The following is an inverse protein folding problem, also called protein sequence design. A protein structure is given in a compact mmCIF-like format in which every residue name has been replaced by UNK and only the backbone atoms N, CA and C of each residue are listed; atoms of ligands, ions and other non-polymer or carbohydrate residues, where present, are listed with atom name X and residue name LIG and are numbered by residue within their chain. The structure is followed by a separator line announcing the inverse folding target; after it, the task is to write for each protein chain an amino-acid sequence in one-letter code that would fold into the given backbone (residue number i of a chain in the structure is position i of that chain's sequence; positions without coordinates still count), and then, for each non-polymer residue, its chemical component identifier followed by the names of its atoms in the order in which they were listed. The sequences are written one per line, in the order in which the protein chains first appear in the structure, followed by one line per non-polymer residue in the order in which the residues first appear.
data_IF_741593029931
#
_entry.id   IF_741593029931
#
_cell.length_a   1.000
_cell.length_b   1.000
_cell.length_c   1.000
_cell.angle_alpha   90.00
_cell.angle_beta   90.00
_cell.angle_gamma   90.00
#
_symmetry.space_group_name_H-M   'P 1'
#
loop_
_entity.id
_entity.type
_entity.pdbx_description
1 polymer ?
#
# COMPACT_ATOMS: atom_id res chain seq x y z
N UNK A 1 -0.89 -20.25 -49.05
CA UNK A 1 -0.11 -21.11 -49.71
C UNK A 1 -0.33 -22.43 -48.75
N UNK A 2 -1.07 -23.42 -49.05
CA UNK A 2 -0.42 -24.61 -49.74
C UNK A 2 0.07 -25.26 -48.93
N UNK A 3 0.35 -26.60 -48.91
CA UNK A 3 -0.31 -27.75 -48.98
C UNK A 3 0.27 -28.78 -48.36
N UNK A 4 -0.24 -29.96 -47.85
CA UNK A 4 -0.99 -31.13 -48.08
C UNK A 4 -0.33 -32.46 -47.44
N UNK A 5 -1.18 -33.34 -46.33
CA UNK A 5 -1.96 -34.30 -46.92
C UNK A 5 -1.28 -35.28 -47.32
N UNK A 6 -1.17 -37.16 -46.82
CA UNK A 6 -1.76 -38.12 -47.07
C UNK A 6 -1.18 -39.15 -46.00
N UNK A 7 -1.73 -40.04 -45.43
CA UNK A 7 -2.43 -40.72 -45.77
C UNK A 7 -1.85 -41.99 -46.78
N UNK A 8 -1.63 -43.20 -45.67
CA UNK A 8 -1.65 -44.24 -46.32
C UNK A 8 -2.45 -45.44 -45.29
N UNK A 9 -3.05 -46.17 -45.63
CA UNK A 9 -4.06 -47.15 -45.17
C UNK A 9 -3.07 -48.88 -46.16
N UNK A 10 -3.20 -49.91 -45.44
CA UNK A 10 -3.70 -51.09 -45.63
C UNK A 10 -2.86 -52.35 -44.81
N UNK A 11 -2.90 -53.34 -44.07
CA UNK A 11 -3.89 -54.12 -44.77
C UNK A 11 -3.29 -55.29 -44.38
N UNK A 12 -3.64 -56.16 -43.69
CA UNK A 12 -3.43 -57.45 -43.96
C UNK A 12 -3.71 -58.43 -42.91
N UNK A 13 -4.82 -58.90 -43.08
CA UNK A 13 -5.73 -60.25 -42.44
C UNK A 13 -4.63 -61.58 -42.75
N UNK A 14 -3.82 -62.44 -41.91
CA UNK A 14 -3.79 -64.05 -41.51
C UNK A 14 -4.41 -63.99 -40.42
N UNK A 15 -5.47 -65.42 -40.74
CA UNK A 15 -5.84 -66.45 -39.88
C UNK A 15 -4.74 -67.21 -39.41
N UNK A 16 -5.46 -67.56 -37.92
CA UNK A 16 -3.94 -69.00 -37.90
C UNK A 16 -4.98 -69.01 -36.16
N UNK A 17 -6.13 -69.87 -35.83
CA UNK A 17 -6.36 -70.95 -35.03
C UNK A 17 -5.56 -71.81 -34.67
N UNK A 18 -5.20 -71.99 -33.41
CA UNK A 18 -4.45 -73.05 -31.99
C UNK A 18 -4.65 -72.79 -31.45
N UNK A 19 -5.55 -73.87 -30.55
CA UNK A 19 -5.21 -74.43 -29.04
C UNK A 19 -5.47 -73.70 -28.03
N UNK A 20 -6.87 -73.72 -27.34
CA UNK A 20 -7.06 -73.87 -26.18
C UNK A 20 -5.99 -74.73 -25.11
N UNK A 21 -5.56 -74.18 -24.21
CA UNK A 21 -4.52 -74.59 -23.33
C UNK A 21 -4.90 -73.57 -21.86
N UNK A 22 -5.53 -74.48 -21.44
CA UNK A 22 -6.10 -73.78 -20.31
C UNK A 22 -4.91 -74.05 -19.23
N UNK A 23 -4.77 -72.88 -18.67
CA UNK A 23 -4.23 -72.67 -17.49
C UNK A 23 -5.04 -71.88 -16.83
N UNK A 24 -5.64 -72.85 -15.25
CA UNK A 24 -5.64 -72.54 -14.75
C UNK A 24 -4.68 -71.45 -13.68
N UNK A 25 -5.06 -70.29 -14.09
CA UNK A 25 -3.72 -69.49 -12.79
C UNK A 25 -5.12 -69.19 -11.69
N UNK A 26 -4.51 -69.98 -10.60
CA UNK A 26 -5.01 -69.85 -9.10
C UNK A 26 -4.45 -68.94 -8.97
N UNK A 27 -5.42 -67.67 -8.87
CA UNK A 27 -5.00 -66.54 -8.52
C UNK A 27 -4.94 -66.18 -6.64
N UNK A 28 -4.45 -66.70 -6.33
CA UNK A 28 -4.07 -66.32 -4.73
C UNK A 28 -4.35 -65.42 -4.58
N UNK A 29 -5.37 -64.60 -4.15
CA UNK A 29 -5.50 -63.28 -3.13
C UNK A 29 -5.09 -63.33 -2.06
N UNK A 30 -3.96 -63.16 -1.58
CA UNK A 30 -3.40 -62.59 -0.55
C UNK A 30 -3.71 -61.26 -0.56
N UNK A 31 -5.05 -61.66 0.36
CA UNK A 31 -5.58 -60.63 1.87
C UNK A 31 -4.81 -60.26 2.83
N UNK A 32 -4.06 -59.07 2.54
CA UNK A 32 -3.29 -58.47 3.15
C UNK A 32 -3.87 -58.76 4.60
N UNK A 33 -3.36 -59.70 6.21
CA UNK A 33 -3.85 -59.42 7.53
C UNK A 33 -3.86 -58.51 8.31
N UNK A 34 -3.22 -57.07 7.59
CA UNK A 34 -3.33 -55.96 7.78
C UNK A 34 -3.87 -54.33 7.20
N UNK A 35 -5.04 -54.27 7.02
CA UNK A 35 -5.15 -52.78 6.57
C UNK A 35 -4.49 -52.10 7.94
N UNK A 36 -3.73 -51.53 7.36
CA UNK A 36 -3.02 -50.02 8.22
C UNK A 36 -4.24 -49.17 7.85
N UNK A 37 -4.71 -49.30 8.34
CA UNK A 37 -5.74 -47.58 8.29
C UNK A 37 -4.55 -46.55 9.06
N UNK A 38 -4.40 -45.59 7.94
CA UNK A 38 -3.26 -44.81 8.40
C UNK A 38 -4.95 -43.94 8.60
N UNK A 39 -5.04 -43.65 10.04
CA UNK A 39 -5.57 -42.63 10.61
C UNK A 39 -4.83 -41.30 9.91
N UNK A 40 -5.18 -40.60 9.08
CA UNK A 40 -5.29 -39.70 8.82
C UNK A 40 -5.63 -38.86 9.97
N UNK A 41 -5.11 -38.49 10.91
CA UNK A 41 -5.11 -37.17 11.82
C UNK A 41 -5.42 -35.99 10.85
N UNK A 42 -6.57 -36.07 10.40
CA UNK A 42 -7.20 -34.84 9.32
C UNK A 42 -6.95 -33.64 10.62
N UNK A 43 -6.05 -32.79 11.28
CA UNK A 43 -5.82 -31.82 11.75
C UNK A 43 -7.37 -30.92 11.94
N UNK A 44 -8.85 -31.61 12.61
CA UNK A 44 -9.62 -30.49 12.63
C UNK A 44 -9.80 -29.43 13.19
N UNK A 45 -8.77 -28.66 12.04
CA UNK A 45 -8.92 -27.20 12.71
C UNK A 45 -10.38 -26.72 12.32
N UNK A 46 -11.01 -25.68 13.67
CA UNK A 46 -12.34 -25.31 13.57
C UNK A 46 -11.40 -23.80 13.56
N UNK A 47 -11.61 -23.42 12.28
CA UNK A 47 -11.35 -21.76 12.36
C UNK A 47 -12.97 -21.20 12.65
N UNK A 48 -12.44 -20.02 13.31
CA UNK A 48 -13.74 -19.29 14.28
C UNK A 48 -13.26 -17.83 13.55
N UNK A 49 -13.75 -16.72 13.14
CA UNK A 49 -13.73 -15.83 12.80
C UNK A 49 -14.84 -14.57 13.93
N UNK A 50 -14.82 -13.61 14.30
CA UNK A 50 -15.58 -12.83 15.02
C UNK A 50 -15.09 -11.46 14.53
N UNK A 51 -16.16 -10.54 14.51
CA UNK A 51 -15.80 -8.88 14.44
C UNK A 51 -16.54 -8.01 15.18
N UNK A 52 -16.29 -6.98 15.80
CA UNK A 52 -16.54 -6.09 16.61
C UNK A 52 -16.26 -4.80 15.59
N UNK A 53 -17.84 -3.74 15.64
CA UNK A 53 -17.61 -2.88 15.60
C UNK A 53 -17.48 -0.79 16.54
N UNK A 54 -16.15 -0.38 16.84
CA UNK A 54 -16.22 0.48 17.90
C UNK A 54 -16.97 1.70 16.91
N UNK A 55 -17.36 2.51 17.30
CA UNK A 55 -17.67 3.80 16.54
C UNK A 55 -16.68 5.05 17.38
N UNK A 56 -16.17 5.35 17.21
CA UNK A 56 -15.05 6.73 17.91
C UNK A 56 -15.24 8.19 17.49
N UNK A 57 -15.59 9.17 17.87
CA UNK A 57 -15.30 10.22 17.59
C UNK A 57 -14.76 10.97 17.03
N UNK A 58 -13.86 11.79 16.31
CA UNK A 58 -12.95 12.43 15.95
C UNK A 58 -12.78 13.92 17.25
N UNK A 59 -11.60 13.92 17.95
CA UNK A 59 -11.01 14.93 19.17
C UNK A 59 -9.80 15.39 18.55
N UNK A 60 -9.10 14.77 17.38
CA UNK A 60 -7.83 15.15 16.82
C UNK A 60 -8.24 15.59 15.67
N UNK A 61 -7.00 16.43 14.98
CA UNK A 61 -6.77 16.46 13.57
C UNK A 61 -5.02 16.38 13.13
N UNK A 62 -4.48 16.03 12.07
CA UNK A 62 -3.59 15.98 11.33
C UNK A 62 -3.40 17.17 9.98
N UNK A 63 -2.58 18.29 10.34
CA UNK A 63 -2.95 18.64 9.21
C UNK A 63 -1.18 18.68 8.21
N UNK A 64 -1.02 18.66 7.28
CA UNK A 64 0.17 18.89 6.23
C UNK A 64 0.07 20.09 5.46
N UNK A 65 1.06 20.73 6.01
CA UNK A 65 1.25 21.78 5.49
C UNK A 65 2.20 21.64 3.70
N UNK A 66 2.33 22.06 2.36
CA UNK A 66 3.37 22.27 1.43
C UNK A 66 3.73 24.04 1.56
N UNK A 67 4.67 24.20 1.02
CA UNK A 67 6.02 25.31 0.47
C UNK A 67 6.50 25.05 -0.30
N UNK A 68 6.12 25.34 -1.58
CA UNK A 68 6.81 25.52 -2.42
C UNK A 68 7.21 26.49 -2.74
N UNK A 69 8.73 27.06 -3.72
CA UNK A 69 8.85 28.06 -4.01
C UNK A 69 10.27 27.67 -5.17
N UNK A 70 10.01 28.82 -6.14
CA UNK A 70 10.52 28.60 -7.22
C UNK A 70 11.67 29.70 -7.77
N UNK A 71 12.79 29.71 -8.64
CA UNK A 71 13.98 30.43 -8.84
C UNK A 71 14.37 29.82 -9.71
N UNK A 72 14.78 31.01 -10.72
CA UNK A 72 15.91 30.86 -11.91
C UNK A 72 17.35 29.83 -11.51
N UNK A 73 17.29 30.22 -9.93
CA UNK A 73 18.91 29.81 -9.12
C UNK A 73 18.62 28.85 -8.24
N UNK A 74 18.81 27.64 -7.86
CA UNK A 74 18.41 26.41 -6.80
C UNK A 74 19.02 26.94 -5.62
N UNK A 75 19.95 28.37 -5.29
CA UNK A 75 20.23 28.40 -3.72
C UNK A 75 19.43 29.19 -3.65
N UNK A 76 19.23 30.39 -4.33
CA UNK A 76 17.87 31.42 -4.11
C UNK A 76 16.51 30.30 -3.88
N UNK A 77 16.73 29.55 -4.83
CA UNK A 77 15.16 28.56 -4.13
C UNK A 77 14.90 28.58 -3.28
N UNK A 78 15.90 27.68 -3.15
CA UNK A 78 16.65 27.12 -1.14
C UNK A 78 16.15 27.80 -0.25
N UNK A 79 17.01 28.86 -0.41
CA UNK A 79 16.64 29.64 0.67
C UNK A 79 15.31 30.77 0.87
N UNK A 80 14.81 30.78 -0.09
CA UNK A 80 13.40 31.27 -0.14
C UNK A 80 12.67 30.15 0.67
N UNK A 81 12.86 29.10 0.25
CA UNK A 81 11.98 27.83 0.94
C UNK A 81 11.95 27.86 2.40
N UNK A 82 13.84 27.89 3.01
CA UNK A 82 14.03 28.20 4.15
C UNK A 82 13.67 29.44 4.91
N UNK A 83 13.18 30.05 4.05
CA UNK A 83 12.54 31.47 5.21
C UNK A 83 11.25 31.21 5.58
N UNK A 84 10.77 30.60 4.46
CA UNK A 84 9.25 30.28 4.28
C UNK A 84 8.51 28.66 5.51
N UNK A 85 9.72 28.06 5.30
CA UNK A 85 9.51 26.86 6.37
C UNK A 85 9.81 27.52 8.03
N UNK A 86 10.86 28.30 7.58
CA UNK A 86 10.95 29.07 9.31
C UNK A 86 9.86 29.51 9.84
N UNK A 87 9.64 30.52 9.26
CA UNK A 87 8.35 31.36 9.82
C UNK A 87 7.23 30.55 9.91
N UNK A 88 7.09 29.35 9.02
CA UNK A 88 5.85 28.40 9.46
C UNK A 88 6.04 28.45 11.26
N UNK A 89 7.47 27.56 10.88
CA UNK A 89 7.38 27.14 12.51
C UNK A 89 7.89 27.67 13.54
N UNK A 90 7.91 28.88 13.23
CA UNK A 90 7.74 30.07 14.74
C UNK A 90 6.86 30.07 14.99
N UNK A 91 5.62 29.98 13.90
CA UNK A 91 3.63 30.42 13.69
C UNK A 91 3.69 29.32 14.68
N UNK A 92 3.41 27.70 14.21
CA UNK A 92 3.59 27.07 14.67
C UNK A 92 3.67 26.80 16.22
N UNK A 93 5.04 26.83 16.92
CA UNK A 93 5.14 26.91 18.07
C UNK A 93 4.57 27.91 18.67
N UNK A 94 4.49 29.13 18.31
CA UNK A 94 4.22 30.30 18.79
C UNK A 94 2.51 29.99 19.59
N UNK A 95 1.87 29.44 18.26
CA UNK A 95 0.05 28.81 18.86
C UNK A 95 0.24 27.51 19.93
N UNK A 96 1.57 27.17 20.41
CA UNK A 96 1.34 26.22 21.34
C UNK A 96 1.78 24.49 20.64
N UNK A 97 1.67 24.79 19.67
CA UNK A 97 2.13 23.18 18.67
C UNK A 97 3.29 23.03 19.63
N UNK A 98 3.05 21.62 20.09
CA UNK A 98 4.44 21.02 20.38
C UNK A 98 5.70 20.27 19.53
N UNK A 99 6.40 20.67 19.61
CA UNK A 99 7.41 20.86 18.79
C UNK A 99 7.87 18.95 18.88
N UNK A 100 7.59 18.05 19.54
CA UNK A 100 7.44 16.36 18.83
C UNK A 100 6.26 16.09 18.05
N UNK A 101 4.99 17.17 17.83
CA UNK A 101 3.96 17.07 16.95
C UNK A 101 4.11 17.80 15.83
N UNK A 102 5.04 17.90 15.17
CA UNK A 102 5.53 18.92 13.97
C UNK A 102 6.63 17.79 13.38
N UNK A 103 6.70 17.53 12.41
CA UNK A 103 7.75 16.73 11.48
C UNK A 103 7.39 17.44 10.00
N UNK A 104 9.16 17.85 9.74
CA UNK A 104 9.42 17.65 8.12
C UNK A 104 9.38 16.80 7.46
N UNK A 105 8.61 16.38 6.57
CA UNK A 105 8.42 15.09 5.77
C UNK A 105 8.59 14.88 4.54
N UNK A 106 8.78 16.49 3.63
CA UNK A 106 9.12 16.21 2.35
C UNK A 106 10.25 17.03 2.32
N UNK A 107 11.19 17.13 1.34
CA UNK A 107 12.34 17.89 0.87
C UNK A 107 12.96 17.20 -0.17
N UNK A 108 12.53 17.95 -1.52
CA UNK A 108 13.04 17.69 -2.75
C UNK A 108 12.96 19.66 -3.56
N UNK A 109 14.11 19.29 -4.42
CA UNK A 109 14.25 20.70 -5.62
C UNK A 109 14.57 20.07 -7.22
N UNK A 110 13.64 20.18 -7.11
CA UNK A 110 13.71 19.96 -8.74
C UNK A 110 14.15 20.82 -10.17
N UNK A 111 14.80 20.52 -10.88
CA UNK A 111 15.04 21.69 -11.96
C UNK A 111 13.48 21.40 -13.08
N UNK A 112 13.38 22.66 -13.36
CA UNK A 112 12.04 23.01 -14.48
C UNK A 112 12.75 23.06 -15.68
N UNK A 113 11.92 22.35 -16.80
CA UNK A 113 12.14 22.43 -17.81
C UNK A 113 10.79 23.18 -18.87
N UNK A 114 11.44 23.65 -19.55
CA UNK A 114 10.32 24.11 -20.99
C UNK A 114 10.48 23.24 -22.38
N UNK A 115 9.64 22.60 -22.90
CA UNK A 115 9.30 21.56 -23.61
C UNK A 115 8.81 22.34 -25.07
N UNK A 116 8.66 23.57 -24.61
CA UNK A 116 7.63 23.98 -26.10
C UNK A 116 8.62 24.42 -27.32
N UNK A 117 9.77 24.29 -27.21
CA UNK A 117 10.54 23.95 -28.37
C UNK A 117 11.21 22.62 -29.05
N UNK A 118 11.78 22.45 -29.71
CA UNK A 118 12.89 20.95 -30.29
C UNK A 118 13.30 20.84 -29.04
N UNK A 119 14.05 21.48 -28.26
CA UNK A 119 15.63 21.34 -26.97
C UNK A 119 14.46 21.29 -25.90
N UNK A 120 14.89 20.57 -24.96
CA UNK A 120 15.01 20.82 -23.70
C UNK A 120 15.75 22.03 -23.43
N UNK A 121 14.93 23.27 -22.66
CA UNK A 121 15.48 24.10 -21.73
C UNK A 121 15.13 24.37 -20.43
N UNK A 122 16.44 24.16 -19.53
CA UNK A 122 16.13 24.69 -18.28
C UNK A 122 15.52 25.78 -17.84
N UNK A 123 14.47 26.53 -17.37
CA UNK A 123 13.99 27.60 -17.10
C UNK A 123 14.17 27.98 -15.00
N UNK A 124 14.59 27.06 -14.37
CA UNK A 124 14.42 27.24 -13.47
C UNK A 124 14.47 26.09 -12.82
N UNK A 125 14.62 26.30 -10.72
CA UNK A 125 14.18 24.98 -10.05
C UNK A 125 12.89 25.44 -9.24
N UNK A 126 12.16 24.18 -8.81
CA UNK A 126 10.92 24.13 -7.88
C UNK A 126 12.14 23.35 -6.54
N UNK A 127 11.51 24.04 -5.41
CA UNK A 127 11.83 23.46 -3.98
C UNK A 127 10.47 22.99 -3.59
N UNK A 128 10.27 22.10 -2.87
CA UNK A 128 8.89 21.51 -2.44
C UNK A 128 9.38 21.11 -0.71
N UNK A 129 8.61 21.76 0.17
CA UNK A 129 8.76 20.80 1.87
C UNK A 129 7.42 20.93 2.26
N UNK A 130 7.25 19.79 2.62
CA UNK A 130 6.08 19.43 3.07
C UNK A 130 6.31 19.66 4.95
N UNK A 131 5.19 19.93 5.38
CA UNK A 131 5.28 20.49 7.24
C UNK A 131 4.22 19.53 7.93
N UNK A 132 4.43 18.52 8.37
CA UNK A 132 3.21 17.49 9.20
C UNK A 132 3.02 18.12 10.73
N UNK A 133 2.20 18.80 10.86
CA UNK A 133 1.29 19.13 12.30
C UNK A 133 0.55 18.03 13.09
N UNK A 134 0.87 17.21 13.67
CA UNK A 134 -0.22 16.09 14.50
C UNK A 134 -1.14 16.65 16.06
N UNK A 135 -1.65 16.10 16.45
CA UNK A 135 -2.34 16.62 17.82
C UNK A 135 -2.72 17.98 17.72
N UNK A 136 -3.26 18.51 16.81
CA UNK A 136 -3.93 19.66 16.74
C UNK A 136 -5.52 19.41 17.51
N UNK A 137 -6.32 20.01 17.92
CA UNK A 137 -7.46 20.43 18.67
C UNK A 137 -8.64 20.61 17.60
N UNK A 138 -9.59 20.15 17.70
CA UNK A 138 -10.35 20.33 16.27
C UNK A 138 -11.20 22.09 15.87
N UNK A 139 -10.76 22.73 17.91
CA UNK A 139 -11.26 24.17 17.40
C UNK A 139 -10.10 24.88 16.98
N UNK A 140 -8.79 24.37 17.04
CA UNK A 140 -7.54 24.99 16.29
C UNK A 140 -7.40 25.26 14.87
N UNK A 141 -8.17 24.27 14.30
CA UNK A 141 -8.08 23.53 13.33
C UNK A 141 -8.47 24.92 11.94
N UNK A 142 -9.06 25.70 12.24
CA UNK A 142 -9.34 26.49 11.12
C UNK A 142 -8.32 27.86 11.32
N UNK A 143 -8.21 28.00 12.52
CA UNK A 143 -7.38 29.51 13.04
C UNK A 143 -5.66 28.62 12.54
N UNK A 144 -4.89 27.53 12.68
CA UNK A 144 -3.74 26.83 12.31
C UNK A 144 -3.90 27.09 10.40
N UNK A 145 -5.16 26.32 10.11
CA UNK A 145 -4.83 26.95 8.66
C UNK A 145 -4.90 28.16 7.62
N UNK A 146 -5.65 29.32 8.17
CA UNK A 146 -5.83 30.45 7.85
C UNK A 146 -4.23 31.38 7.97
N UNK A 147 -4.23 30.80 9.42
CA UNK A 147 -2.73 31.64 9.58
C UNK A 147 -1.54 30.62 9.07
N UNK A 148 -1.38 29.61 9.13
CA UNK A 148 -0.25 29.24 8.73
C UNK A 148 0.09 28.98 7.37
N UNK A 149 -0.97 29.58 6.11
CA UNK A 149 -0.68 29.91 5.18
C UNK A 149 -0.21 31.50 4.80
N UNK A 150 -0.62 32.38 5.82
CA UNK A 150 0.52 33.67 6.21
C UNK A 150 1.65 33.87 7.00
N UNK A 151 1.80 32.68 7.66
CA UNK A 151 3.21 32.25 7.50
C UNK A 151 4.24 32.05 7.27
N UNK A 152 3.63 31.36 5.56
CA UNK A 152 4.74 30.63 4.89
C UNK A 152 4.37 29.72 4.04
N UNK A 153 3.49 29.00 4.83
CA UNK A 153 2.75 27.57 4.07
C UNK A 153 1.87 28.01 2.45
N UNK A 154 1.89 27.97 1.80
CA UNK A 154 1.18 28.41 0.03
C UNK A 154 0.39 26.93 -0.52
N UNK A 155 0.49 25.60 -0.02
CA UNK A 155 -0.18 24.55 -0.02
C UNK A 155 -0.80 24.39 0.78
N UNK A 156 -2.15 23.61 1.16
CA UNK A 156 -2.28 22.53 2.06
C UNK A 156 -2.24 21.23 1.38
N UNK A 157 -1.68 20.26 1.69
CA UNK A 157 -1.48 19.10 1.27
C UNK A 157 -2.91 17.86 1.23
N UNK A 158 -3.46 18.06 2.71
CA UNK A 158 -4.15 17.18 3.50
C UNK A 158 -4.49 17.96 4.65
N UNK A 159 -5.76 17.02 5.27
CA UNK A 159 -6.47 17.25 6.84
C UNK A 159 -7.17 15.63 7.10
N UNK A 160 -6.34 15.32 7.84
CA UNK A 160 -7.35 14.03 8.59
C UNK A 160 -7.54 14.38 10.07
N UNK A 161 -8.91 13.70 10.55
CA UNK A 161 -9.42 13.89 11.80
C UNK A 161 -9.48 12.18 12.41
N UNK A 162 -8.49 11.71 13.26
CA UNK A 162 -8.95 10.97 14.12
C UNK A 162 -9.12 11.12 15.48
N UNK A 163 -9.28 10.31 16.37
CA UNK A 163 -9.41 10.00 17.82
C UNK A 163 -8.08 9.44 18.36
N UNK A 164 -8.04 10.22 19.70
CA UNK A 164 -6.72 10.52 20.83
C UNK A 164 -7.07 8.77 21.18
N UNK A 165 -7.77 8.63 21.38
CA UNK A 165 -8.55 7.31 22.16
C UNK A 165 -8.77 5.80 21.17
N UNK A 166 -8.32 6.04 20.10
CA UNK A 166 -8.24 4.75 19.20
C UNK A 166 -7.85 3.55 19.62
N UNK A 167 -6.66 3.27 20.30
CA UNK A 167 -6.06 2.76 20.59
C UNK A 167 -6.52 1.65 21.99
N UNK A 168 -7.28 2.58 22.40
CA UNK A 168 -7.68 1.83 23.57
C UNK A 168 -9.18 1.64 23.27
N UNK A 169 -10.42 2.24 22.27
CA UNK A 169 -11.27 1.61 21.79
C UNK A 169 -10.97 0.66 20.70
N UNK A 170 -9.82 0.25 19.99
CA UNK A 170 -9.66 -0.78 19.29
C UNK A 170 -9.26 -2.41 20.34
N UNK A 171 -8.61 -1.87 21.32
CA UNK A 171 -8.23 -2.60 22.50
C UNK A 171 -9.42 -3.10 22.96
N UNK A 172 -10.62 -2.52 23.45
CA UNK A 172 -11.70 -2.69 23.59
C UNK A 172 -12.60 -3.19 22.99
N UNK A 173 -12.45 -3.00 21.67
CA UNK A 173 -13.47 -4.00 20.52
C UNK A 173 -12.61 -5.41 20.34
N UNK A 174 -11.57 -5.67 20.20
CA UNK A 174 -10.91 -7.03 20.18
C UNK A 174 -11.39 -7.39 21.50
N UNK A 175 -11.19 -7.04 22.43
CA UNK A 175 -11.58 -7.76 23.62
C UNK A 175 -13.04 -8.56 23.95
N UNK A 176 -14.09 -8.10 22.92
CA UNK A 176 -15.09 -8.24 22.71
C UNK A 176 -15.29 -9.24 21.65
N UNK A 177 -14.72 -9.14 20.70
CA UNK A 177 -14.94 -10.02 19.47
C UNK A 177 -14.49 -11.57 19.75
#
# INVERSE_FOLDING_TARGET
MKKRVALIAAGCIAAGSVLLSGCATEVKTTVPDVIQVQNLEEDRKISLSTSETVKVAPDMARIVYGIATEDADAEKCQQANAEKLNGLLEYLKGQGVAETSIATSDFSLNPMYDWSGNARKLVGYEMRTQVEVSDVALDQVGSLLSQGVAAGANEIQSISYYSSTYDEAYADALARA
#
